data_IF_175497847353
#
_entry.id   IF_175497847353
#
_cell.length_a   1.000
_cell.length_b   1.000
_cell.length_c   1.000
_cell.angle_alpha   90.00
_cell.angle_beta   90.00
_cell.angle_gamma   90.00
#
_symmetry.space_group_name_H-M   'P 1'
#
loop_
_entity.id
_entity.type
_entity.pdbx_description
1 polymer ?
#
# COMPACT_ATOMS: atom_id res chain seq x y z
N UNK A 1 8.15 27.46 30.07
CA UNK A 1 7.44 26.17 30.07
C UNK A 1 8.12 25.00 29.53
N UNK A 2 7.66 23.72 29.88
CA UNK A 2 8.71 22.96 29.82
C UNK A 2 7.89 22.19 28.46
N UNK A 3 8.41 20.83 27.76
CA UNK A 3 7.72 20.46 26.71
C UNK A 3 6.74 19.91 27.11
N UNK A 4 7.16 19.02 28.44
CA UNK A 4 6.28 18.11 29.08
C UNK A 4 4.80 18.85 29.63
N UNK A 5 4.31 20.31 29.59
CA UNK A 5 3.53 21.34 29.90
C UNK A 5 2.70 21.34 28.97
N UNK A 6 3.63 21.50 27.60
CA UNK A 6 2.98 22.00 26.53
C UNK A 6 1.83 20.19 25.96
N UNK A 7 2.77 19.35 26.09
CA UNK A 7 1.67 17.94 25.71
C UNK A 7 0.49 17.58 26.47
N UNK A 8 0.49 17.95 27.60
CA UNK A 8 -0.47 17.66 28.35
C UNK A 8 -1.76 18.81 27.88
N UNK A 9 -1.51 20.61 27.56
CA UNK A 9 -2.36 21.37 27.03
C UNK A 9 -2.43 21.12 26.08
N UNK A 10 -2.08 20.14 24.41
CA UNK A 10 -1.87 20.41 23.25
C UNK A 10 -3.11 20.78 22.88
N UNK A 11 -4.68 21.09 23.48
CA UNK A 11 -6.20 21.42 23.13
C UNK A 11 -6.07 22.90 22.96
N UNK A 12 -5.24 23.64 24.07
CA UNK A 12 -4.62 25.18 24.17
C UNK A 12 -4.49 25.83 22.85
N UNK A 13 -3.20 25.39 22.66
CA UNK A 13 -2.66 25.63 21.52
C UNK A 13 -2.19 25.41 20.38
N UNK A 14 -2.92 23.68 19.57
CA UNK A 14 -3.09 23.24 18.93
C UNK A 14 -3.53 24.39 17.33
N UNK A 15 -4.53 25.21 17.19
CA UNK A 15 -4.92 25.93 16.53
C UNK A 15 -5.21 27.18 16.98
N UNK A 16 -3.91 27.52 17.54
CA UNK A 16 -3.32 28.76 18.06
C UNK A 16 -2.15 29.50 17.06
N UNK A 17 -2.43 30.58 16.36
CA UNK A 17 -1.68 30.82 15.05
C UNK A 17 -0.43 31.53 16.22
N UNK A 18 -1.02 32.82 17.01
CA UNK A 18 -0.59 33.09 17.89
C UNK A 18 1.19 32.33 18.82
N UNK A 19 0.54 31.53 18.87
CA UNK A 19 1.21 30.50 19.61
C UNK A 19 2.58 30.11 18.75
N UNK A 20 2.29 29.60 17.72
CA UNK A 20 2.92 28.87 17.11
C UNK A 20 3.88 29.93 16.02
N UNK A 21 3.57 30.81 15.87
CA UNK A 21 4.34 31.55 14.89
C UNK A 21 5.56 32.16 16.08
N UNK A 22 4.88 32.73 17.32
CA UNK A 22 6.42 32.83 18.30
C UNK A 22 7.54 32.00 18.45
N UNK A 23 7.32 30.75 17.87
CA UNK A 23 8.19 29.95 18.32
C UNK A 23 9.17 29.67 17.36
N UNK A 24 10.16 29.24 17.31
CA UNK A 24 11.36 28.69 16.55
C UNK A 24 11.05 27.24 15.69
N UNK A 25 11.37 26.61 14.91
CA UNK A 25 11.14 25.23 14.45
C UNK A 25 11.35 24.40 15.48
N UNK A 26 12.69 24.87 16.12
CA UNK A 26 13.84 24.00 17.20
C UNK A 26 12.93 23.56 17.83
N UNK A 27 12.41 24.68 18.47
CA UNK A 27 11.59 24.61 19.80
C UNK A 27 10.16 24.01 19.48
N UNK A 28 10.01 23.95 18.82
CA UNK A 28 8.28 23.37 17.99
C UNK A 28 8.55 21.96 18.39
N UNK A 29 9.21 21.14 17.65
CA UNK A 29 10.05 20.22 17.07
C UNK A 29 10.44 19.26 19.12
N UNK A 30 10.80 20.24 19.34
CA UNK A 30 11.01 19.61 21.02
C UNK A 30 9.62 19.47 21.41
N UNK A 31 8.79 20.16 21.38
CA UNK A 31 7.57 20.09 22.15
C UNK A 31 6.76 18.79 21.50
N UNK A 32 6.88 19.07 20.24
CA UNK A 32 6.11 18.14 19.40
C UNK A 32 6.70 16.15 19.67
N UNK A 33 7.83 16.52 20.00
CA UNK A 33 8.47 15.17 20.58
C UNK A 33 7.41 14.22 21.85
N UNK A 34 6.89 15.36 22.79
CA UNK A 34 6.37 14.68 23.74
C UNK A 34 4.92 14.93 23.37
N UNK A 35 4.70 15.41 22.72
CA UNK A 35 3.15 14.98 22.19
C UNK A 35 2.51 13.84 21.33
N UNK A 36 1.03 13.52 21.69
CA UNK A 36 0.56 12.74 20.87
C UNK A 36 -0.75 13.09 20.46
N UNK A 37 -0.92 13.39 19.18
CA UNK A 37 -1.64 14.27 18.33
C UNK A 37 -3.15 13.19 18.05
N UNK A 38 -4.33 13.44 17.90
CA UNK A 38 -5.48 13.00 17.38
C UNK A 38 -5.36 14.08 15.88
N UNK A 39 -6.21 13.22 15.10
CA UNK A 39 -6.09 13.80 13.54
C UNK A 39 -6.47 14.98 13.46
N UNK A 40 -7.51 15.43 14.35
CA UNK A 40 -8.22 16.43 14.37
C UNK A 40 -7.29 17.39 15.07
N UNK A 41 -6.27 17.16 16.05
CA UNK A 41 -5.37 18.32 16.47
C UNK A 41 -3.78 18.20 15.52
N UNK A 42 -3.80 17.40 14.81
CA UNK A 42 -2.91 17.64 14.04
C UNK A 42 -3.23 18.12 12.40
N UNK A 43 -4.39 17.81 12.24
CA UNK A 43 -4.61 18.92 11.17
C UNK A 43 -4.70 20.37 11.49
N UNK A 44 -5.54 20.63 12.19
CA UNK A 44 -5.51 22.10 12.93
C UNK A 44 -3.98 22.69 13.24
N UNK A 45 -2.88 21.88 14.08
CA UNK A 45 -1.96 22.37 14.29
C UNK A 45 -1.23 22.36 12.54
N UNK A 46 -1.17 21.13 11.24
CA UNK A 46 -0.58 21.66 10.40
C UNK A 46 -1.17 22.38 9.59
N UNK A 47 -2.56 22.82 9.51
CA UNK A 47 -3.34 23.98 8.52
C UNK A 47 -2.44 25.13 8.90
N UNK A 48 -1.92 25.54 10.35
CA UNK A 48 -1.09 26.69 10.43
C UNK A 48 0.19 26.77 10.07
N UNK A 49 0.77 25.40 10.25
CA UNK A 49 2.12 25.64 9.93
C UNK A 49 2.42 25.33 8.21
N UNK A 50 1.52 25.05 7.41
CA UNK A 50 1.07 25.34 6.11
C UNK A 50 1.31 26.55 5.56
N UNK A 51 0.81 27.40 6.18
CA UNK A 51 0.94 29.00 6.04
C UNK A 51 1.83 29.86 6.38
N UNK A 52 2.34 29.44 7.33
CA UNK A 52 3.74 29.69 8.15
C UNK A 52 5.55 29.19 8.10
N UNK A 53 5.16 27.82 7.77
CA UNK A 53 6.82 27.57 7.39
C UNK A 53 6.60 27.27 6.21
N UNK A 54 8.12 26.89 5.61
CA UNK A 54 8.38 26.24 4.41
C UNK A 54 7.78 24.32 4.71
N UNK A 55 8.21 24.31 3.46
CA UNK A 55 8.12 22.88 3.09
C UNK A 55 8.69 21.79 4.06
N UNK A 56 10.32 22.39 4.20
CA UNK A 56 11.30 21.18 4.49
C UNK A 56 11.25 21.96 6.46
N UNK A 57 10.88 22.88 6.78
CA UNK A 57 10.51 23.11 8.17
C UNK A 57 9.22 22.23 8.52
N UNK A 58 7.91 22.24 7.43
CA UNK A 58 7.06 21.48 7.80
C UNK A 58 7.18 19.65 7.75
N UNK A 59 8.03 19.27 6.66
CA UNK A 59 8.30 17.94 6.88
C UNK A 59 9.09 17.32 8.47
N UNK A 60 10.21 18.67 8.69
CA UNK A 60 10.83 18.74 9.82
C UNK A 60 10.08 18.41 11.12
N UNK A 61 9.12 19.61 11.09
CA UNK A 61 7.49 19.18 12.45
C UNK A 61 7.70 17.84 12.27
N UNK A 62 6.92 17.73 10.83
CA UNK A 62 6.27 16.20 10.48
C UNK A 62 6.57 14.90 11.67
N UNK A 63 8.18 14.82 10.99
CA UNK A 63 8.50 13.62 11.92
C UNK A 63 8.74 13.60 13.49
N UNK A 64 9.32 14.76 14.32
CA UNK A 64 8.71 14.79 15.58
C UNK A 64 7.28 15.16 16.37
N UNK A 65 6.32 14.69 15.34
CA UNK A 65 4.99 14.62 15.68
C UNK A 65 4.53 13.48 15.74
N UNK A 66 5.66 12.17 15.76
CA UNK A 66 5.33 10.82 16.24
C UNK A 66 4.34 10.08 15.53
N UNK A 67 3.67 10.75 14.09
CA UNK A 67 2.08 10.75 14.04
C UNK A 67 1.32 9.21 13.68
N UNK A 68 2.60 8.13 12.92
CA UNK A 68 2.48 7.24 12.51
C UNK A 68 2.46 5.90 13.42
N UNK A 69 2.72 6.47 15.12
CA UNK A 69 2.45 5.47 16.28
C UNK A 69 1.78 5.16 16.48
N UNK A 70 0.15 5.94 16.11
CA UNK A 70 -1.14 5.81 16.77
C UNK A 70 -1.19 3.96 16.39
N UNK A 71 -2.31 3.72 18.54
CA UNK A 71 -2.55 2.65 18.07
C UNK A 71 -4.11 2.87 17.15
N UNK A 72 -5.08 3.52 16.16
CA UNK A 72 -5.89 3.79 15.92
C UNK A 72 -5.90 3.82 14.20
N UNK A 73 -5.92 2.69 13.51
CA UNK A 73 -5.38 2.80 11.54
C UNK A 73 -6.40 3.91 11.19
N UNK A 74 -7.67 3.98 11.87
CA UNK A 74 -8.61 5.39 11.09
C UNK A 74 -8.02 6.31 11.40
N UNK A 75 -7.24 6.96 12.61
CA UNK A 75 -6.67 7.95 12.81
C UNK A 75 -5.46 8.05 12.17
N UNK A 76 -4.75 6.98 11.92
CA UNK A 76 -3.58 7.15 10.98
C UNK A 76 -4.36 7.20 9.61
N UNK A 77 -4.92 6.40 9.15
CA UNK A 77 -5.52 7.08 7.43
C UNK A 77 -5.93 8.08 7.57
N UNK A 78 -6.52 8.80 8.07
CA UNK A 78 -6.95 10.74 8.30
C UNK A 78 -5.90 11.33 8.15
N UNK A 79 -4.77 11.53 9.21
CA UNK A 79 -3.68 12.37 9.14
C UNK A 79 -3.26 11.90 7.72
N UNK A 80 -2.69 10.71 7.54
CA UNK A 80 -2.19 10.63 6.19
C UNK A 80 -2.68 10.84 4.84
N UNK A 81 -4.10 10.84 4.96
CA UNK A 81 -4.47 11.59 3.72
C UNK A 81 -4.53 12.65 3.77
N UNK A 82 -4.31 13.42 5.06
CA UNK A 82 -3.83 14.98 4.77
C UNK A 82 -2.87 15.14 4.47
N UNK A 83 -1.99 14.89 4.92
CA UNK A 83 -0.10 14.39 4.38
C UNK A 83 -0.04 14.31 2.95
N UNK A 84 -0.60 13.67 2.44
CA UNK A 84 -1.30 13.11 0.70
C UNK A 84 -1.36 14.76 0.27
N UNK A 85 -2.52 15.46 0.70
CA UNK A 85 -3.07 16.55 -0.07
C UNK A 85 -2.09 17.90 0.51
N UNK A 86 -1.12 17.97 1.68
CA UNK A 86 -0.54 18.67 1.88
C UNK A 86 0.91 18.92 1.39
N UNK A 87 1.64 17.70 0.55
CA UNK A 87 2.48 18.04 -0.18
C UNK A 87 2.22 17.79 -1.22
N UNK A 88 0.82 17.91 -2.67
CA UNK A 88 0.88 17.08 -3.52
C UNK A 88 1.53 15.79 -4.08
N UNK A 89 1.32 15.11 -3.14
CA UNK A 89 2.52 13.63 -3.32
C UNK A 89 0.86 12.47 -3.28
N UNK A 90 0.86 12.17 -4.11
CA UNK A 90 -0.11 10.83 -4.63
C UNK A 90 0.41 9.59 -3.99
N UNK A 91 1.38 9.61 -3.74
CA UNK A 91 2.44 8.30 -3.18
C UNK A 91 2.46 8.05 -1.85
N UNK A 92 2.01 9.02 -0.92
CA UNK A 92 1.27 8.92 0.22
C UNK A 92 0.50 7.83 0.91
N UNK A 93 -0.76 7.85 -0.52
CA UNK A 93 -1.92 7.11 -0.39
C UNK A 93 -1.60 5.98 -0.44
N UNK A 94 -0.40 5.18 -1.59
CA UNK A 94 0.05 3.99 -1.38
C UNK A 94 0.49 3.54 -0.11
N UNK A 95 1.54 4.18 0.51
CA UNK A 95 2.44 3.90 1.66
C UNK A 95 0.93 3.83 3.10
N UNK A 96 0.31 5.06 3.16
CA UNK A 96 -1.39 4.35 3.69
C UNK A 96 -1.63 3.22 3.77
N UNK A 97 -1.84 2.62 2.86
CA UNK A 97 -2.76 1.53 2.34
C UNK A 97 -1.69 0.60 2.70
N UNK A 98 -0.02 0.57 2.61
CA UNK A 98 0.51 0.06 3.58
C UNK A 98 0.65 -0.61 4.64
N UNK A 99 0.92 0.88 5.26
CA UNK A 99 0.99 1.29 6.80
C UNK A 99 -0.39 0.41 7.38
N UNK A 100 -1.55 0.90 6.97
CA UNK A 100 -2.75 0.67 7.26
C UNK A 100 -2.94 -0.99 7.11
N UNK A 101 -2.65 -1.60 6.06
CA UNK A 101 -2.75 -3.08 5.74
C UNK A 101 -1.64 -3.65 7.23
N UNK A 102 -0.39 -3.14 7.20
CA UNK A 102 0.73 -3.89 8.06
C UNK A 102 0.21 -3.96 9.29
N UNK A 103 -0.74 -2.65 9.64
CA UNK A 103 -1.15 -2.52 11.18
C UNK A 103 -2.31 -3.37 11.10
N UNK A 104 -3.57 -3.63 10.25
CA UNK A 104 -4.91 -4.71 10.54
C UNK A 104 -4.17 -5.61 10.68
N UNK A 105 -3.09 -6.51 9.91
CA UNK A 105 -2.45 -7.56 9.51
C UNK A 105 -1.62 -8.24 10.94
N UNK A 106 -1.22 -7.15 11.47
CA UNK A 106 -0.30 -7.32 13.36
C UNK A 106 -0.83 -7.52 14.35
N UNK A 107 -2.57 -6.93 14.18
CA UNK A 107 -3.11 -6.78 15.26
C UNK A 107 -4.27 -8.24 15.20
N UNK A 108 -4.40 -8.83 13.55
CA UNK A 108 -5.14 -9.98 13.75
C UNK A 108 -4.27 -11.20 14.03
N UNK A 109 -2.82 -11.09 13.72
CA UNK A 109 -1.98 -12.06 14.11
C UNK A 109 -2.36 -12.32 16.17
N UNK A 110 -1.55 -10.76 16.65
CA UNK A 110 -1.97 -10.60 17.93
C UNK A 110 -3.14 -11.18 19.08
N UNK A 111 -4.22 -11.17 17.85
CA UNK A 111 -5.42 -11.57 18.35
C UNK A 111 -6.22 -12.87 18.06
N UNK A 112 -5.45 -13.34 17.32
CA UNK A 112 -5.68 -15.05 17.30
C UNK A 112 -6.04 -15.62 18.24
N UNK A 113 -6.72 -16.37 18.37
CA UNK A 113 -6.50 -17.30 19.41
C UNK A 113 -5.40 -18.30 19.42
N UNK A 114 -4.89 -18.17 20.42
CA UNK A 114 -3.42 -19.11 20.68
C UNK A 114 -4.13 -20.84 20.80
N UNK A 115 -3.81 -21.43 19.33
CA UNK A 115 -3.65 -22.75 19.09
C UNK A 115 -3.64 -23.77 20.26
N UNK A 116 -3.62 -23.96 21.01
CA UNK A 116 -3.17 -25.25 22.05
C UNK A 116 -3.00 -26.26 21.49
N UNK A 117 -1.10 -26.52 21.56
CA UNK A 117 -0.65 -27.96 21.67
C UNK A 117 -1.79 -29.20 21.64
N UNK A 118 -1.71 -29.66 20.07
CA UNK A 118 -2.38 -30.74 20.41
C UNK A 118 -0.99 -31.89 19.34
N UNK A 119 -0.63 -33.05 20.71
CA UNK A 119 0.29 -33.86 19.74
C UNK A 119 0.75 -33.61 18.40
N UNK A 120 2.06 -33.92 17.85
CA UNK A 120 3.02 -34.12 17.12
C UNK A 120 2.67 -36.10 17.40
N UNK A 121 2.12 -36.61 16.95
CA UNK A 121 1.90 -38.25 16.31
C UNK A 121 0.95 -38.85 15.85
N UNK A 122 0.74 -38.36 14.85
CA UNK A 122 -0.27 -39.58 13.50
C UNK A 122 0.39 -39.15 12.13
N UNK A 123 1.21 -39.95 11.12
CA UNK A 123 1.94 -40.15 9.87
C UNK A 123 0.66 -40.83 9.69
N UNK A 124 -0.60 -40.15 8.71
CA UNK A 124 -1.16 -40.95 7.75
C UNK A 124 -0.96 -40.54 6.24
N UNK A 125 -0.40 -41.26 5.43
CA UNK A 125 -0.88 -40.61 3.78
C UNK A 125 -1.95 -40.59 3.54
N UNK A 126 -2.70 -39.76 2.58
CA UNK A 126 -3.63 -39.69 2.05
C UNK A 126 -4.96 -38.91 2.87
N UNK A 127 -5.21 -37.46 3.09
CA UNK A 127 -6.34 -37.27 3.62
C UNK A 127 -7.31 -35.70 2.43
N UNK A 128 -7.86 -36.96 1.37
CA UNK A 128 -8.81 -35.99 0.40
C UNK A 128 -9.73 -35.20 0.92
N UNK A 129 -9.14 -34.89 2.24
CA UNK A 129 -10.81 -33.82 2.91
C UNK A 129 -10.41 -32.63 2.62
N UNK A 130 -9.21 -31.74 2.17
CA UNK A 130 -9.22 -30.56 1.98
C UNK A 130 -9.86 -29.72 0.67
N UNK A 131 -9.69 -30.09 -0.35
CA UNK A 131 -10.28 -29.76 -1.25
C UNK A 131 -12.30 -29.20 -1.05
N UNK A 132 -12.75 -30.24 -0.46
CA UNK A 132 -13.86 -29.96 -0.36
C UNK A 132 -14.73 -28.98 0.86
N UNK A 133 -13.90 -28.99 1.50
CA UNK A 133 -13.98 -27.93 2.77
C UNK A 133 -13.71 -26.65 2.28
N UNK A 134 -12.72 -26.54 1.97
CA UNK A 134 -12.15 -25.21 1.58
C UNK A 134 -13.04 -24.71 0.34
N UNK A 135 -13.60 -25.31 -0.80
CA UNK A 135 -14.75 -25.31 -1.48
C UNK A 135 -15.78 -24.79 -1.53
N UNK A 136 -16.38 -25.75 -0.52
CA UNK A 136 -17.75 -25.37 0.76
C UNK A 136 -18.09 -24.07 1.27
N UNK A 137 -16.74 -23.77 1.95
CA UNK A 137 -16.58 -22.36 2.44
C UNK A 137 -16.44 -21.12 1.60
N UNK A 138 -15.87 -21.31 0.40
CA UNK A 138 -15.73 -20.41 -0.59
C UNK A 138 -16.94 -20.10 -1.38
N UNK A 139 -17.87 -21.24 -1.52
CA UNK A 139 -19.26 -21.48 -2.02
C UNK A 139 -20.44 -20.62 -1.23
N UNK A 140 -19.78 -20.44 0.11
CA UNK A 140 -20.73 -20.15 1.57
C UNK A 140 -20.69 -18.73 1.46
N UNK A 141 -19.92 -17.95 0.86
CA UNK A 141 -19.90 -16.36 0.97
C UNK A 141 -20.40 -16.40 -0.38
N UNK A 142 -20.90 -14.62 0.19
CA UNK A 142 -21.20 -13.98 -0.75
C UNK A 142 -20.29 -13.05 -1.41
N UNK A 143 -20.75 -12.95 -2.99
CA UNK A 143 -19.64 -12.59 -4.26
C UNK A 143 -19.84 -10.77 -4.38
N UNK A 144 -19.62 -10.13 -2.59
CA UNK A 144 -19.72 -8.76 -3.06
C UNK A 144 -18.22 -7.96 -2.20
N UNK A 145 -18.01 -6.89 -2.09
CA UNK A 145 -16.85 -6.00 -1.70
C UNK A 145 -16.92 -6.55 -0.24
N UNK A 146 -17.84 -6.67 0.78
CA UNK A 146 -17.75 -6.35 2.60
C UNK A 146 -17.67 -7.88 2.48
N UNK A 147 -17.04 -9.05 1.80
CA UNK A 147 -16.64 -10.09 1.81
C UNK A 147 -15.15 -10.49 1.49
N UNK A 148 -15.09 -9.49 0.72
CA UNK A 148 -13.67 -9.95 -0.06
C UNK A 148 -12.65 -10.25 0.70
N UNK A 149 -12.33 -9.86 1.46
CA UNK A 149 -11.34 -10.56 2.30
C UNK A 149 -11.48 -12.28 2.57
N UNK A 150 -12.58 -12.22 3.01
CA UNK A 150 -13.13 -13.89 3.21
C UNK A 150 -12.71 -14.80 2.65
N UNK A 151 -12.79 -14.48 1.24
CA UNK A 151 -12.64 -14.75 -0.44
C UNK A 151 -10.99 -15.13 -0.70
N UNK A 152 -10.32 -14.02 -0.32
CA UNK A 152 -8.94 -13.68 -0.18
C UNK A 152 -8.98 -14.71 0.54
N UNK A 153 -8.85 -14.46 1.94
CA UNK A 153 -8.32 -15.33 2.81
C UNK A 153 -8.50 -17.08 2.59
N UNK A 154 -9.54 -17.16 1.58
CA UNK A 154 -9.78 -19.18 1.59
C UNK A 154 -8.83 -18.86 0.09
N UNK A 155 -8.35 -18.24 -0.56
CA UNK A 155 -7.62 -18.04 -1.90
C UNK A 155 -6.20 -18.51 -1.93
N UNK A 156 -6.17 -17.59 -0.66
CA UNK A 156 -4.32 -17.32 -0.04
C UNK A 156 -4.21 -18.73 0.49
N UNK A 157 -5.01 -19.51 1.35
CA UNK A 157 -5.34 -20.72 2.09
C UNK A 157 -4.99 -22.21 1.24
N UNK A 158 -5.82 -21.95 -0.25
CA UNK A 158 -5.74 -22.99 -0.89
C UNK A 158 -4.13 -23.00 -1.22
N UNK A 159 -3.93 -22.01 -1.76
CA UNK A 159 -2.62 -21.66 -2.76
C UNK A 159 -1.65 -22.33 -2.19
N UNK A 160 -1.97 -21.82 -0.65
CA UNK A 160 -0.41 -22.51 0.34
C UNK A 160 -0.96 -23.93 0.64
N UNK A 161 -1.82 -24.63 0.52
CA UNK A 161 -1.95 -25.89 0.41
C UNK A 161 -1.95 -26.75 -0.47
N UNK A 162 -1.90 -25.90 -1.89
CA UNK A 162 -1.78 -26.71 -3.41
C UNK A 162 -3.21 -26.40 -3.64
N UNK A 163 -3.48 -26.44 -3.49
CA UNK A 163 -5.83 -26.42 -3.43
C UNK A 163 -5.86 -26.13 -5.00
N UNK A 164 -5.48 -26.31 -5.82
CA UNK A 164 -5.48 -26.38 -7.60
C UNK A 164 -7.06 -25.96 -7.50
N UNK A 165 -7.55 -27.12 -7.45
CA UNK A 165 -8.82 -27.68 -7.73
C UNK A 165 -9.81 -26.33 -7.04
N UNK A 166 -9.63 -25.47 -5.71
CA UNK A 166 -10.36 -24.87 -5.38
C UNK A 166 -10.22 -23.56 -6.09
N UNK A 167 -8.97 -23.15 -6.40
CA UNK A 167 -8.66 -21.80 -7.29
C UNK A 167 -9.36 -22.19 -8.72
N UNK A 168 -9.51 -23.02 -9.18
CA UNK A 168 -9.84 -23.20 -10.47
C UNK A 168 -11.61 -23.14 -10.33
N UNK A 169 -12.16 -23.66 -9.53
CA UNK A 169 -13.55 -23.25 -8.62
C UNK A 169 -14.02 -21.68 -8.63
N UNK A 170 -13.02 -20.80 -7.92
CA UNK A 170 -12.52 -19.79 -7.65
C UNK A 170 -12.95 -18.33 -9.28
N UNK A 171 -12.05 -19.25 -9.70
CA UNK A 171 -12.08 -18.75 -11.22
C UNK A 171 -13.50 -18.85 -12.01
N UNK A 172 -13.73 -19.84 -11.85
CA UNK A 172 -14.85 -20.68 -12.82
C UNK A 172 -16.28 -19.56 -12.15
N UNK A 173 -16.85 -20.07 -10.85
CA UNK A 173 -17.17 -19.10 -10.36
C UNK A 173 -17.08 -17.78 -9.77
N UNK A 174 -16.15 -17.16 -10.77
CA UNK A 174 -16.42 -15.27 -10.82
C UNK A 174 -16.04 -14.93 -9.21
N UNK A 175 -15.31 -15.47 -8.54
CA UNK A 175 -14.74 -15.46 -7.39
C UNK A 175 -13.64 -14.36 -7.20
N UNK A 176 -12.79 -14.16 -8.27
CA UNK A 176 -11.92 -13.54 -8.63
C UNK A 176 -12.28 -11.93 -9.60
N UNK A 177 -13.91 -12.05 -9.65
CA UNK A 177 -14.23 -10.59 -9.96
C UNK A 177 -14.42 -9.83 -8.74
N UNK A 178 -14.51 -10.19 -7.73
CA UNK A 178 -15.13 -9.62 -7.02
C UNK A 178 -14.45 -7.97 -6.32
N UNK A 179 -14.23 -7.12 -6.25
CA UNK A 179 -13.23 -5.76 -5.75
C UNK A 179 -13.52 -5.42 -4.66
N UNK A 180 -12.48 -5.30 -4.07
CA UNK A 180 -12.27 -4.66 -2.60
C UNK A 180 -12.72 -3.51 -2.60
N UNK A 181 -13.45 -3.42 -1.16
CA UNK A 181 -13.86 -1.77 -1.25
C UNK A 181 -13.15 -1.10 -1.18
N UNK A 182 -11.71 -0.77 -0.84
CA UNK A 182 -10.94 0.54 -1.03
C UNK A 182 -10.45 0.71 -2.55
N UNK A 183 -9.28 0.11 -2.67
CA UNK A 183 -8.68 0.54 -3.86
C UNK A 183 -9.27 -0.21 -5.33
N UNK A 184 -10.37 -1.07 -5.15
CA UNK A 184 -10.59 -1.77 -6.09
C UNK A 184 -10.32 -2.44 -6.98
N UNK A 185 -9.32 -3.19 -6.38
CA UNK A 185 -8.44 -3.87 -6.47
C UNK A 185 -9.13 -5.84 -6.95
N UNK A 186 -9.18 -5.98 -7.16
CA UNK A 186 -9.77 -7.76 -7.88
C UNK A 186 -8.76 -8.67 -7.00
N UNK A 187 -9.17 -9.81 -6.41
CA UNK A 187 -7.94 -10.71 -6.02
C UNK A 187 -6.90 -11.12 -6.33
N UNK A 188 -6.18 -10.98 -7.61
CA UNK A 188 -5.28 -10.91 -8.38
C UNK A 188 -4.66 -10.01 -8.09
N UNK A 189 -4.65 -8.60 -8.11
CA UNK A 189 -4.36 -7.66 -8.21
C UNK A 189 -3.54 -7.38 -6.29
N UNK A 190 -4.39 -7.85 -6.09
CA UNK A 190 -4.50 -8.12 -4.09
C UNK A 190 -3.06 -8.96 -3.36
N UNK A 191 -3.18 -9.78 -4.45
CA UNK A 191 -2.08 -11.27 -4.30
C UNK A 191 -0.59 -10.36 -4.77
N UNK A 192 -0.63 -9.66 -5.96
CA UNK A 192 0.74 -8.97 -6.36
C UNK A 192 1.05 -7.76 -5.24
N UNK A 193 -0.24 -6.79 -4.77
CA UNK A 193 0.17 -6.22 -3.77
C UNK A 193 0.90 -6.92 -2.25
N UNK A 194 0.16 -7.71 -2.00
CA UNK A 194 1.01 -9.04 -0.73
C UNK A 194 2.07 -9.40 -1.56
N UNK A 195 2.76 -9.72 -2.27
CA UNK A 195 3.78 -10.07 -3.01
C UNK A 195 3.35 -11.71 -2.70
N UNK A 196 2.19 -12.03 -3.23
CA UNK A 196 2.06 -13.35 -3.14
C UNK A 196 2.03 -13.94 -4.49
N UNK A 197 3.73 -14.02 -4.96
CA UNK A 197 3.83 -13.91 -6.41
C UNK A 197 3.12 -15.65 -7.24
N UNK A 198 3.23 -16.82 -6.21
CA UNK A 198 2.70 -18.05 -5.93
C UNK A 198 0.88 -18.12 -6.33
N UNK A 199 0.48 -17.66 -5.48
CA UNK A 199 -0.92 -17.33 -5.99
C UNK A 199 -1.59 -16.22 -6.83
N UNK A 200 -0.51 -15.15 -7.16
CA UNK A 200 -0.60 -15.07 -8.03
C UNK A 200 -0.57 -15.28 -9.45
N UNK A 201 0.57 -16.23 -9.97
CA UNK A 201 0.74 -17.43 -10.75
C UNK A 201 -0.41 -18.39 -10.90
N UNK A 202 -0.74 -19.07 -9.70
CA UNK A 202 -1.77 -20.10 -9.85
C UNK A 202 -3.22 -19.33 -10.64
N UNK A 203 -3.64 -18.06 -9.69
CA UNK A 203 -4.98 -17.84 -10.63
C UNK A 203 -5.03 -17.32 -11.98
N UNK A 204 -3.28 -16.98 -12.33
CA UNK A 204 -3.95 -16.44 -13.77
C UNK A 204 -3.78 -18.11 -14.54
N UNK A 205 -3.10 -18.86 -13.98
CA UNK A 205 -3.03 -20.37 -14.91
C UNK A 205 -4.31 -21.15 -14.91
N UNK A 206 -5.33 -20.20 -14.14
CA UNK A 206 -6.37 -21.22 -14.00
C UNK A 206 -7.41 -20.14 -14.08
N UNK A 207 -7.21 -19.06 -15.09
CA UNK A 207 -7.58 -18.16 -15.99
C UNK A 207 -8.54 -16.79 -15.45
N UNK A 208 -7.61 -16.59 -14.32
CA UNK A 208 -8.51 -15.30 -13.83
C UNK A 208 -7.31 -14.37 -14.60
N UNK A 209 -8.03 -13.05 -14.93
CA UNK A 209 -7.51 -12.42 -16.17
C UNK A 209 -6.38 -11.36 -15.61
N UNK A 210 -5.80 -11.67 -16.15
CA UNK A 210 -3.98 -10.76 -15.45
C UNK A 210 -4.04 -9.00 -16.06
N UNK A 211 -5.24 -8.62 -16.92
CA UNK A 211 -5.13 -7.37 -17.22
C UNK A 211 -5.97 -6.73 -16.79
N UNK A 212 -6.59 -6.90 -15.72
CA UNK A 212 -7.70 -5.88 -14.71
C UNK A 212 -6.94 -5.30 -13.83
N UNK A 213 -7.51 -3.81 -13.70
CA UNK A 213 -6.48 -2.56 -13.33
C UNK A 213 -7.28 -2.52 -11.78
N UNK A 214 -6.45 -1.05 -10.95
CA UNK A 214 -7.64 -1.01 -9.94
C UNK A 214 -8.26 0.16 -10.04
N UNK A 215 -9.19 0.95 -9.27
CA UNK A 215 -9.83 2.10 -9.42
C UNK A 215 -8.62 3.24 -9.67
N UNK A 216 -7.62 3.17 -9.78
CA UNK A 216 -6.24 3.90 -10.45
C UNK A 216 -5.62 4.04 -11.63
N UNK A 217 -6.60 2.59 -12.23
CA UNK A 217 -5.57 2.45 -13.24
C UNK A 217 -4.40 1.54 -13.59
N UNK A 218 -4.02 1.01 -11.84
CA UNK A 218 -2.60 0.30 -11.74
C UNK A 218 -3.12 -0.81 -12.31
N UNK A 219 -1.98 -1.57 -13.40
CA UNK A 219 -2.09 -2.75 -13.75
C UNK A 219 -1.23 -3.73 -12.58
N UNK A 220 -0.95 -4.96 -13.25
CA UNK A 220 -0.34 -6.16 -12.53
C UNK A 220 1.50 -5.28 -12.29
N UNK A 221 1.74 -4.79 -13.39
CA UNK A 221 2.99 -3.66 -13.97
C UNK A 221 3.35 -2.98 -12.84
N UNK A 222 2.15 -2.03 -12.49
CA UNK A 222 2.63 -0.92 -11.84
C UNK A 222 2.48 -1.27 -10.44
N UNK A 223 1.89 -2.28 -10.16
CA UNK A 223 2.43 -2.80 -8.74
C UNK A 223 3.16 -3.54 -8.15
N UNK A 224 3.78 -4.45 -9.51
CA UNK A 224 4.95 -5.18 -8.90
C UNK A 224 6.43 -4.32 -9.43
N UNK A 225 6.22 -3.09 -9.68
CA UNK A 225 7.44 -2.15 -9.99
C UNK A 225 7.08 -1.52 -8.34
N UNK A 226 6.27 -0.92 -7.96
CA UNK A 226 6.30 -0.34 -6.97
C UNK A 226 6.67 -1.21 -5.66
N UNK A 227 6.37 -2.40 -5.52
CA UNK A 227 6.59 -3.10 -4.60
C UNK A 227 8.33 -3.69 -4.90
N UNK A 228 9.02 -3.22 -5.79
CA UNK A 228 10.37 -3.79 -6.51
C UNK A 228 10.19 -5.07 -6.43
N UNK A 229 9.33 -5.86 -7.57
CA UNK A 229 9.08 -7.59 -7.33
C UNK A 229 9.55 -7.77 -8.57
N UNK A 230 10.69 -7.97 -9.46
CA UNK A 230 11.29 -8.64 -10.36
C UNK A 230 10.53 -9.73 -10.82
N UNK A 231 10.49 -10.41 -10.11
CA UNK A 231 9.73 -11.66 -10.89
C UNK A 231 8.47 -11.35 -10.97
N UNK A 232 7.56 -10.92 -9.93
CA UNK A 232 6.37 -11.08 -10.45
C UNK A 232 6.36 -9.77 -11.73
N UNK A 233 7.19 -9.04 -11.99
CA UNK A 233 7.36 -8.55 -13.16
C UNK A 233 7.29 -8.96 -14.28
N UNK A 234 7.92 -9.79 -14.62
CA UNK A 234 8.65 -10.95 -15.16
C UNK A 234 7.86 -11.77 -15.86
N UNK A 235 6.46 -12.22 -14.78
CA UNK A 235 5.20 -12.46 -14.80
C UNK A 235 4.60 -11.79 -15.87
N UNK A 236 4.40 -10.76 -15.38
CA UNK A 236 2.86 -10.04 -16.01
C UNK A 236 3.30 -9.42 -16.96
N UNK A 237 4.73 -9.20 -17.65
CA UNK A 237 4.33 -8.84 -18.80
C UNK A 237 4.26 -8.76 -20.03
N UNK A 238 4.09 -10.93 -19.83
CA UNK A 238 3.58 -11.53 -20.77
C UNK A 238 2.12 -11.43 -21.13
N UNK A 239 1.83 -10.45 -20.78
CA UNK A 239 -0.18 -10.33 -20.72
C UNK A 239 -0.19 -9.49 -20.45
N UNK A 240 0.28 -8.20 -20.18
CA UNK A 240 0.07 -6.40 -19.57
C UNK A 240 0.96 -5.82 -20.74
N UNK A 241 0.55 -4.94 -21.26
CA UNK A 241 1.05 -3.74 -22.53
C UNK A 241 2.39 -2.68 -21.20
N UNK A 242 3.56 -3.13 -21.41
CA UNK A 242 4.79 -2.82 -20.86
C UNK A 242 4.58 -0.84 -20.75
N UNK A 243 3.70 -0.27 -21.78
CA UNK A 243 3.27 0.77 -21.60
C UNK A 243 2.00 1.41 -21.32
N UNK A 244 1.56 0.39 -20.22
CA UNK A 244 0.15 0.51 -19.78
C UNK A 244 0.37 2.08 -18.65
N UNK A 245 -0.45 2.96 -18.70
CA UNK A 245 -0.74 3.88 -17.67
C UNK A 245 -1.64 3.74 -16.84
N UNK A 246 -0.99 4.19 -15.65
CA UNK A 246 -2.14 4.34 -14.49
C UNK A 246 -2.96 5.77 -14.78
N UNK A 247 -3.47 6.19 -13.79
CA UNK A 247 -4.76 7.32 -13.40
C UNK A 247 -3.23 8.78 -13.60
N UNK A 248 -2.39 8.90 -13.35
CA UNK A 248 -1.97 9.62 -13.73
C UNK A 248 -0.60 9.84 -15.00
N UNK A 249 -1.47 8.68 -15.64
CA UNK A 249 -0.70 8.78 -17.00
C UNK A 249 0.86 8.28 -16.58
N UNK A 250 1.15 7.97 -15.80
CA UNK A 250 2.81 7.01 -15.28
C UNK A 250 2.40 5.88 -15.68
N UNK A 251 3.86 5.40 -16.60
CA UNK A 251 3.90 4.21 -16.83
C UNK A 251 4.88 3.39 -15.57
N UNK A 252 4.59 1.83 -16.18
CA UNK A 252 5.42 1.27 -14.99
C UNK A 252 7.09 2.15 -15.15
N UNK A 253 7.85 2.76 -15.94
CA UNK A 253 9.10 2.97 -16.06
C UNK A 253 9.24 4.38 -15.47
N UNK A 254 7.73 5.08 -15.37
CA UNK A 254 8.34 6.17 -14.74
C UNK A 254 8.41 5.84 -13.09
N UNK A 255 7.40 4.67 -12.68
CA UNK A 255 7.39 4.25 -11.63
C UNK A 255 8.86 3.67 -11.17
N UNK A 256 9.59 3.48 -12.02
CA UNK A 256 10.87 2.52 -11.36
C UNK A 256 11.91 3.78 -11.05
N UNK A 257 11.71 4.47 -11.85
CA UNK A 257 12.90 5.59 -11.79
C UNK A 257 12.38 6.84 -10.95
N UNK A 258 10.80 6.99 -10.34
CA UNK A 258 10.66 7.60 -9.27
C UNK A 258 11.13 7.03 -7.80
N UNK A 259 10.98 5.78 -7.88
CA UNK A 259 11.62 5.29 -6.86
C UNK A 259 13.19 4.65 -6.95
N UNK A 260 14.18 4.94 -7.67
CA UNK A 260 15.41 5.10 -7.87
C UNK A 260 15.73 3.38 -8.26
N UNK A 261 14.56 2.55 -8.57
CA UNK A 261 14.48 0.86 -8.69
C UNK A 261 15.23 0.81 -9.93
N UNK A 262 16.75 1.04 -10.13
CA UNK A 262 17.76 0.78 -11.71
C UNK A 262 17.35 -0.47 -12.30
N UNK A 263 17.27 -1.28 -11.80
CA UNK A 263 17.40 -2.72 -12.27
C UNK A 263 16.15 -3.44 -12.62
N UNK A 264 15.02 -2.42 -12.04
CA UNK A 264 13.78 -2.86 -12.59
C UNK A 264 13.73 -1.87 -14.29
N UNK A 265 14.22 -0.43 -14.05
CA UNK A 265 14.22 0.39 -14.97
C UNK A 265 14.79 -0.41 -16.51
N UNK A 266 15.88 -1.06 -16.14
CA UNK A 266 16.97 -1.88 -16.63
C UNK A 266 16.32 -2.81 -17.57
N UNK A 267 15.42 -3.54 -16.75
CA UNK A 267 14.86 -4.85 -17.28
C UNK A 267 13.96 -3.89 -18.04
N UNK A 268 12.70 -3.37 -17.75
CA UNK A 268 11.71 -2.71 -18.44
C UNK A 268 12.32 -1.91 -20.13
N UNK A 269 13.43 -1.64 -19.71
CA UNK A 269 14.26 -0.82 -21.14
C UNK A 269 14.74 -1.88 -22.31
N UNK A 270 14.99 -3.04 -21.81
CA UNK A 270 15.16 -4.27 -22.62
C UNK A 270 13.93 -4.99 -23.15
N UNK A 271 12.74 -4.69 -22.93
CA UNK A 271 11.57 -5.12 -23.20
C UNK A 271 10.89 -4.41 -24.86
N UNK A 272 10.64 -5.68 -25.30
CA UNK A 272 9.90 -4.89 -26.90
C UNK A 272 9.21 -4.18 -26.00
N UNK A 273 8.72 -3.31 -27.58
CA UNK A 273 7.53 -2.49 -27.51
C UNK A 273 7.42 -1.24 -26.58
N UNK A 274 8.46 -0.92 -25.95
CA UNK A 274 8.63 -0.02 -25.07
C UNK A 274 8.67 1.27 -25.28
N UNK A 275 8.32 2.06 -24.95
CA UNK A 275 8.08 3.73 -25.65
C UNK A 275 8.76 4.28 -23.89
N UNK A 276 9.71 4.78 -24.33
CA UNK A 276 10.66 5.59 -22.88
C UNK A 276 9.89 6.79 -23.08
N UNK A 277 9.41 7.21 -24.16
CA UNK A 277 9.43 8.89 -24.05
C UNK A 277 7.48 9.22 -23.74
N UNK A 278 7.16 8.09 -23.85
CA UNK A 278 5.71 8.71 -23.01
C UNK A 278 5.61 9.76 -22.14
N UNK A 279 4.47 10.80 -22.02
CA UNK A 279 4.68 11.97 -20.45
C UNK A 279 3.35 11.39 -19.98
N UNK A 280 4.01 11.54 -19.06
CA UNK A 280 2.46 11.27 -17.79
C UNK A 280 1.50 12.99 -17.82
N UNK A 281 0.46 13.25 -16.79
CA UNK A 281 -0.37 14.40 -17.04
C UNK A 281 0.55 15.46 -16.69
N UNK A 282 1.57 15.10 -15.96
CA UNK A 282 1.87 16.11 -15.52
C UNK A 282 3.45 16.89 -16.71
N UNK A 283 3.30 16.26 -18.04
CA UNK A 283 4.29 16.50 -18.71
C UNK A 283 5.69 15.94 -18.71
N UNK A 284 5.52 15.26 -17.64
CA UNK A 284 6.99 14.31 -17.53
C UNK A 284 7.26 12.86 -18.42
N UNK A 285 8.46 13.00 -18.61
CA UNK A 285 8.71 11.93 -19.03
C UNK A 285 9.55 10.74 -18.17
N UNK A 286 9.32 9.67 -17.93
CA UNK A 286 10.70 8.80 -17.37
C UNK A 286 11.70 9.73 -16.95
N UNK A 287 12.37 9.58 -17.92
CA UNK A 287 13.86 10.16 -18.08
C UNK A 287 13.51 11.75 -17.05
N UNK A 288 12.89 12.29 -17.33
CA UNK A 288 12.51 13.83 -16.25
C UNK A 288 12.47 13.39 -15.02
N UNK A 289 12.27 12.50 -14.39
CA UNK A 289 11.62 11.86 -13.14
C UNK A 289 12.73 11.59 -12.81
N UNK A 290 13.51 11.06 -13.45
CA UNK A 290 15.15 10.44 -12.95
C UNK A 290 16.01 11.45 -12.80
N UNK A 291 15.78 12.15 -13.64
CA UNK A 291 17.11 13.35 -13.02
C UNK A 291 16.50 14.35 -12.23
N UNK A 292 15.15 14.53 -12.06
CA UNK A 292 14.44 15.11 -10.49
C UNK A 292 15.05 14.25 -9.42
N UNK A 293 15.00 12.90 -8.99
CA UNK A 293 15.09 12.26 -8.06
C UNK A 293 16.41 12.37 -7.79
N UNK A 294 17.21 12.22 -8.97
CA UNK A 294 18.95 12.34 -8.65
C UNK A 294 19.37 13.37 -8.25
N UNK A 295 18.82 14.29 -8.95
CA UNK A 295 19.37 15.88 -8.13
C UNK A 295 18.82 15.85 -6.61
N UNK A 296 17.65 15.69 -6.47
CA UNK A 296 17.11 15.88 -4.78
C UNK A 296 18.13 14.62 -3.91
N UNK A 297 18.57 13.47 -4.62
CA UNK A 297 19.89 12.52 -3.41
C UNK A 297 20.84 13.36 -3.67
N UNK A 298 21.53 14.59 -4.63
CA UNK A 298 22.97 14.83 -4.47
C UNK A 298 22.59 16.46 -3.21
N UNK A 299 21.49 16.84 -3.25
CA UNK A 299 21.10 18.13 -2.51
C UNK A 299 20.85 17.63 -0.70
N UNK A 300 21.17 16.51 -0.19
CA UNK A 300 20.97 15.92 0.68
C UNK A 300 22.22 15.50 1.23
#
# INVERSE_FOLDING_TARGET
MSAEHYSQHIDEWCNDSSFINKKTVDELCIILDHCQFTSKQFKQLFTIIKASCSIDESLSLMKHSKILNHNDPNESKLILEYVSKFFDIPLIYEVCNDIIYTYKFQNRIKNAPTATNTDSSNRNPQKVATSDENTAALRSIPKNAAHFLNIYEILQKTSNENDEYTIKVAVDEKYTEVKSGGIGAYPLLYAALSQENNLVFTLVKYGADPTVKTDYLDSLLHIFVTKNNLEGLKFAIKYVDVNSQDVEGSTPLHIAYRYGFVHIADFLLEQPGLNPNIMNQKGETPINIYQRTKQALKNN
#
